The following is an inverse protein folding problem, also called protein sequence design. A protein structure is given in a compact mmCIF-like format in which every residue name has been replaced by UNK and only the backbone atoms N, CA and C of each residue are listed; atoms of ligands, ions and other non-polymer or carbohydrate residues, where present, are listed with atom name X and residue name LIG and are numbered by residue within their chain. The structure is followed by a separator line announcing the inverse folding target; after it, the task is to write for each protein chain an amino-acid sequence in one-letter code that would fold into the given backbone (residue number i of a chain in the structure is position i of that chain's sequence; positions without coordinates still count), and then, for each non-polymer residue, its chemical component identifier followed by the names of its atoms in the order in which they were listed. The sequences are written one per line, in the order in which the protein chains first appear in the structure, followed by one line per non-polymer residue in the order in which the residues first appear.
data_IF_520007187648
#
_entry.id   IF_520007187648
#
_cell.length_a   1.000
_cell.length_b   1.000
_cell.length_c   1.000
_cell.angle_alpha   90.00
_cell.angle_beta   90.00
_cell.angle_gamma   90.00
#
_symmetry.space_group_name_H-M   'P 1'
#
loop_
_entity.id
_entity.type
_entity.pdbx_description
1 polymer ?
#
# COMPACT_ATOMS: atom_id res chain seq x y z
N UNK A 1 -16.02 -10.76 5.46
CA UNK A 1 -15.03 -10.16 6.35
C UNK A 1 -13.67 -10.27 5.57
N UNK A 2 -13.04 -10.97 4.74
CA UNK A 2 -11.87 -10.67 4.13
C UNK A 2 -11.39 -9.57 3.42
N UNK A 3 -12.17 -9.00 2.78
CA UNK A 3 -12.50 -7.69 2.37
C UNK A 3 -11.69 -6.55 2.55
N UNK A 4 -12.39 -6.37 4.22
CA UNK A 4 -12.64 -5.46 4.99
C UNK A 4 -11.00 -5.08 5.27
N UNK A 5 -9.77 -5.80 5.37
CA UNK A 5 -8.76 -5.55 5.48
C UNK A 5 -7.97 -4.91 3.93
N UNK A 6 -8.26 -5.22 2.91
CA UNK A 6 -7.64 -4.74 1.41
C UNK A 6 -8.51 -3.87 1.15
N UNK A 7 -9.44 -3.57 1.58
CA UNK A 7 -10.26 -2.24 1.36
C UNK A 7 -9.49 -0.88 2.12
N UNK A 8 -9.64 -1.42 3.69
CA UNK A 8 -8.87 -0.19 4.55
C UNK A 8 -7.02 0.09 4.03
N UNK A 9 -6.89 -1.17 3.04
CA UNK A 9 -5.51 -0.41 2.62
C UNK A 9 -5.45 0.36 1.53
N UNK A 10 -6.65 0.07 0.79
CA UNK A 10 -6.84 0.41 -0.36
C UNK A 10 -7.46 2.29 0.18
N UNK A 11 -8.51 2.06 1.06
CA UNK A 11 -8.71 3.57 1.30
C UNK A 11 -7.70 4.11 2.49
N UNK A 12 -6.45 4.16 2.73
CA UNK A 12 -5.66 4.55 3.50
C UNK A 12 -4.86 4.95 2.56
N UNK A 13 -4.32 4.21 1.73
CA UNK A 13 -3.73 4.76 0.21
C UNK A 13 -4.51 5.97 -0.37
N UNK A 14 -5.21 5.80 -0.68
CA UNK A 14 -6.41 6.87 -1.14
C UNK A 14 -6.08 8.13 -0.16
N UNK A 15 -6.53 7.80 0.51
CA UNK A 15 -6.21 8.99 1.60
C UNK A 15 -5.38 9.77 1.91
N UNK A 16 -4.06 8.87 1.64
CA UNK A 16 -2.42 9.60 2.05
C UNK A 16 -2.25 10.53 0.55
N UNK A 17 -2.23 10.05 -0.63
CA UNK A 17 -1.86 10.23 -1.85
C UNK A 17 -3.19 11.70 -2.07
N UNK A 18 -4.12 10.89 -2.47
CA UNK A 18 -5.10 11.99 -2.71
C UNK A 18 -5.58 13.73 -2.17
N UNK A 19 -5.75 13.09 -0.63
CA UNK A 19 -5.95 14.30 -0.13
C UNK A 19 -4.71 14.72 1.39
N UNK A 20 -4.20 13.88 2.19
CA UNK A 20 -2.72 14.39 3.17
C UNK A 20 -1.83 14.98 2.34
N UNK A 21 -0.94 14.51 1.24
CA UNK A 21 -0.02 14.70 0.39
C UNK A 21 -0.04 16.09 -0.56
N UNK A 22 -1.21 16.00 -0.99
CA UNK A 22 -1.29 17.07 -1.84
C UNK A 22 -1.77 18.52 -0.95
N UNK A 23 -2.67 18.25 0.09
CA UNK A 23 -3.11 19.27 0.88
C UNK A 23 -1.61 20.09 1.47
N UNK A 24 -0.99 19.06 2.06
CA UNK A 24 0.27 19.18 3.46
C UNK A 24 1.09 20.04 2.21
N UNK A 25 1.43 20.06 0.68
CA UNK A 25 2.44 19.98 0.24
C UNK A 25 1.96 21.67 -0.53
N UNK A 26 0.48 22.05 -0.37
CA UNK A 26 -0.62 23.26 -1.07
C UNK A 26 -0.32 24.32 0.29
N UNK A 27 -0.36 23.94 1.71
CA UNK A 27 -0.26 24.41 2.69
C UNK A 27 0.75 24.78 3.59
N UNK A 28 1.75 23.70 3.56
CA UNK A 28 3.49 24.09 4.27
C UNK A 28 4.40 24.25 3.28
N UNK A 29 4.88 25.46 3.69
CA UNK A 29 6.40 25.95 3.22
C UNK A 29 7.89 24.00 3.30
N UNK A 30 7.96 24.52 2.77
CA UNK A 30 9.20 23.30 2.27
C UNK A 30 9.79 22.78 3.40
N UNK A 31 9.99 23.81 4.51
CA UNK A 31 10.98 22.92 5.78
C UNK A 31 9.84 22.52 6.49
N UNK A 32 8.54 22.79 6.77
CA UNK A 32 7.45 22.26 7.43
C UNK A 32 6.98 20.87 7.23
N UNK A 33 7.04 20.85 5.48
CA UNK A 33 6.49 19.70 5.19
C UNK A 33 7.61 18.56 5.34
N UNK A 34 8.74 19.04 4.94
CA UNK A 34 9.78 17.73 5.40
C UNK A 34 9.39 17.12 6.92
N UNK A 35 9.15 18.77 7.65
CA UNK A 35 9.65 17.74 9.35
C UNK A 35 8.24 17.11 9.56
N UNK A 36 6.89 17.17 8.82
CA UNK A 36 5.51 16.90 9.26
C UNK A 36 5.65 15.36 8.27
N UNK A 37 6.22 15.34 7.25
CA UNK A 37 6.42 14.07 6.12
C UNK A 37 6.92 12.94 7.09
N UNK A 38 8.28 13.17 7.51
CA UNK A 38 9.43 12.72 7.97
C UNK A 38 8.49 11.61 9.02
N UNK A 39 7.98 11.84 10.22
CA UNK A 39 7.19 10.91 10.62
C UNK A 39 5.69 9.99 10.69
N UNK A 40 5.28 10.64 9.35
CA UNK A 40 3.84 10.06 8.97
C UNK A 40 4.71 8.82 8.00
N UNK A 41 5.41 9.10 6.65
CA UNK A 41 5.84 7.95 6.18
C UNK A 41 6.11 6.67 6.63
N UNK A 42 6.91 6.34 7.91
CA UNK A 42 7.37 5.60 8.40
C UNK A 42 5.64 4.17 9.16
N UNK A 43 5.11 5.12 10.08
CA UNK A 43 3.98 5.09 10.60
C UNK A 43 2.87 4.60 9.79
N UNK A 44 2.40 4.75 8.36
CA UNK A 44 1.92 4.70 7.17
C UNK A 44 2.38 3.30 6.65
N UNK A 45 3.70 3.04 6.38
CA UNK A 45 3.61 1.95 6.34
C UNK A 45 3.86 0.67 6.76
N UNK A 46 4.45 1.16 8.22
CA UNK A 46 4.22 0.29 9.10
C UNK A 46 2.16 0.00 9.68
N UNK A 47 1.43 0.55 9.58
CA UNK A 47 0.42 0.46 9.57
C UNK A 47 -0.25 -0.84 8.30
N UNK A 48 0.45 -0.73 6.79
CA UNK A 48 0.08 -1.04 5.77
C UNK A 48 0.64 -2.76 5.57
N UNK A 49 1.77 -2.77 6.40
CA UNK A 49 2.48 -4.10 6.82
C UNK A 49 1.13 -4.86 7.66
N UNK A 50 0.92 -4.06 8.70
CA UNK A 50 0.02 -4.81 9.86
C UNK A 50 -1.38 -5.58 9.40
N UNK A 51 -2.16 -4.11 8.57
CA UNK A 51 -3.07 -4.74 8.06
C UNK A 51 -3.09 -5.37 6.77
N UNK A 52 -1.72 -5.99 6.05
CA UNK A 52 -1.43 -6.54 5.04
C UNK A 52 -1.67 -8.41 5.72
N UNK A 53 -1.01 -8.26 6.73
CA UNK A 53 -0.75 -9.70 7.75
C UNK A 53 -1.92 -10.05 8.34
N UNK A 54 -2.75 -8.92 9.06
CA UNK A 54 -4.27 -9.67 9.43
C UNK A 54 -5.23 -10.07 8.00
N UNK A 55 -4.80 -9.30 6.76
CA UNK A 55 -5.23 -9.67 5.57
C UNK A 55 -4.75 -11.30 5.24
N UNK A 56 -3.29 -11.62 5.39
CA UNK A 56 -3.17 -12.87 5.22
C UNK A 56 -3.93 -13.89 6.26
N UNK A 57 -4.01 -13.77 7.89
CA UNK A 57 -4.60 -14.47 8.25
C UNK A 57 -5.89 -14.41 8.37
N UNK A 58 -6.38 -13.57 7.43
CA UNK A 58 -8.17 -13.64 7.69
C UNK A 58 -8.10 -14.49 5.56
N UNK A 59 -7.16 -14.51 4.89
CA UNK A 59 -6.86 -15.83 4.11
C UNK A 59 -6.86 -17.39 4.13
N UNK A 60 -6.08 -17.20 5.57
CA UNK A 60 -5.33 -18.86 5.82
C UNK A 60 -6.77 -19.19 6.58
N UNK A 61 -7.23 -18.05 6.83
CA UNK A 61 -8.58 -19.23 7.96
C UNK A 61 -9.58 -19.37 7.33
N UNK A 62 -10.05 -18.92 5.86
CA UNK A 62 -11.10 -19.33 5.21
C UNK A 62 -10.15 -20.23 4.05
N UNK A 63 -11.18 -20.96 4.04
CA UNK A 63 -10.45 -22.58 3.66
C UNK A 63 -11.13 -22.50 2.17
N UNK A 64 -12.22 -20.82 1.72
CA UNK A 64 -12.61 -21.07 -0.09
C UNK A 64 -11.73 -20.06 -0.46
N UNK A 65 -10.40 -19.32 -0.17
CA UNK A 65 -10.14 -18.56 -0.48
C UNK A 65 -8.77 -19.22 -1.57
N UNK A 66 -8.51 -18.41 -2.91
CA UNK A 66 -7.68 -19.16 -3.64
C UNK A 66 -6.49 -18.71 -3.14
N UNK A 67 -5.56 -19.50 -3.95
CA UNK A 67 -3.63 -18.97 -3.82
C UNK A 67 -3.73 -17.59 -4.37
N UNK A 68 -4.55 -17.30 -4.98
CA UNK A 68 -4.56 -15.69 -5.35
C UNK A 68 -4.69 -14.89 -4.34
N UNK A 69 -5.49 -15.00 -3.38
CA UNK A 69 -5.55 -13.97 -2.22
C UNK A 69 -4.50 -14.37 -1.31
N UNK A 70 -3.81 -14.83 -1.17
CA UNK A 70 -2.74 -15.50 -0.50
C UNK A 70 -1.31 -14.45 -1.33
N UNK A 71 -1.47 -14.73 -2.80
CA UNK A 71 -0.17 -14.04 -3.32
C UNK A 71 -0.35 -12.54 -2.90
N UNK A 72 -1.62 -11.98 -3.10
CA UNK A 72 -1.72 -10.64 -2.81
C UNK A 72 -1.34 -10.21 -1.66
N UNK A 73 -2.04 -11.19 -0.38
CA UNK A 73 -1.64 -10.57 0.61
C UNK A 73 -0.03 -10.58 1.14
N UNK A 74 0.74 -12.00 0.93
CA UNK A 74 2.19 -11.49 1.08
C UNK A 74 2.59 -10.54 0.07
N UNK A 75 2.51 -10.36 -1.05
CA UNK A 75 3.01 -9.32 -1.84
C UNK A 75 2.97 -8.09 -1.48
N UNK A 76 1.53 -7.81 -0.76
CA UNK A 76 1.36 -6.64 0.18
C UNK A 76 2.13 -6.26 0.85
N UNK A 77 2.65 -6.92 2.13
CA UNK A 77 3.44 -7.48 3.04
C UNK A 77 4.76 -7.17 2.53
N UNK A 78 5.21 -7.55 1.51
CA UNK A 78 6.66 -7.85 1.17
C UNK A 78 7.04 -5.88 0.24
N UNK A 79 5.88 -6.12 -0.17
CA UNK A 79 6.00 -4.01 -1.01
C UNK A 79 5.94 -3.31 0.27
N UNK A 80 5.16 -3.17 1.12
CA UNK A 80 5.14 -2.09 2.23
C UNK A 80 6.57 -2.13 3.04
N UNK A 81 6.54 -3.68 3.56
CA UNK A 81 8.17 -3.84 4.21
C UNK A 81 9.54 -3.02 3.23
N UNK A 82 9.10 -3.25 2.51
CA UNK A 82 10.38 -2.82 0.84
C UNK A 82 10.27 -0.93 1.57
N UNK A 83 8.87 -0.66 1.12
CA UNK A 83 8.98 1.02 1.18
C UNK A 83 9.37 1.30 2.50
N UNK A 84 9.16 0.92 3.44
CA UNK A 84 9.36 0.96 5.07
C UNK A 84 10.95 1.33 5.54
N UNK A 85 11.41 0.24 4.83
CA UNK A 85 12.83 0.07 4.68
C UNK A 85 13.60 0.89 4.43
N UNK A 86 13.52 1.64 2.81
CA UNK A 86 13.99 2.34 2.17
C UNK A 86 13.59 3.97 3.14
N UNK A 87 13.00 4.24 3.90
CA UNK A 87 12.75 5.34 4.02
C UNK A 87 13.85 5.90 5.33
N UNK A 88 14.65 5.10 5.82
CA UNK A 88 16.17 6.29 6.42
C UNK A 88 16.58 6.65 5.14
N UNK A 89 16.93 5.70 3.92
CA UNK A 89 18.07 6.23 3.03
C UNK A 89 17.45 7.03 2.34
N UNK A 90 16.25 7.35 1.86
CA UNK A 90 15.35 8.61 1.57
C UNK A 90 15.68 9.91 1.91
N UNK A 91 15.50 9.76 3.25
CA UNK A 91 15.73 10.88 4.38
C UNK A 91 17.01 11.66 4.46
N UNK A 92 18.30 10.52 4.39
CA UNK A 92 19.68 10.96 4.40
C UNK A 92 19.75 11.34 2.67
N UNK A 93 19.47 10.84 1.91
CA UNK A 93 19.67 11.44 0.43
C UNK A 93 19.01 13.02 0.71
N UNK A 94 18.02 13.06 1.07
CA UNK A 94 17.41 14.61 0.89
C UNK A 94 18.51 15.46 1.78
N UNK A 95 18.99 15.12 3.16
CA UNK A 95 19.31 15.75 3.88
C UNK A 95 21.09 16.05 3.19
N UNK A 96 21.69 15.12 2.65
CA UNK A 96 22.82 15.00 1.51
C UNK A 96 22.81 16.64 0.63
N UNK A 97 21.43 16.54 0.40
CA UNK A 97 21.22 17.11 -0.90
C UNK A 97 21.40 16.45 -2.64
N UNK A 98 21.77 15.11 -2.21
CA UNK A 98 21.64 14.21 -3.23
C UNK A 98 20.37 13.69 -3.76
N UNK A 99 19.73 14.70 -4.75
CA UNK A 99 18.63 14.46 -5.65
C UNK A 99 18.72 13.20 -6.30
N UNK A 100 19.61 13.07 -6.75
CA UNK A 100 19.57 11.74 -7.89
C UNK A 100 19.00 10.52 -6.79
N UNK A 101 19.59 10.39 -6.05
CA UNK A 101 19.64 9.17 -5.10
C UNK A 101 18.07 9.37 -4.25
N UNK A 102 17.50 10.57 -3.96
CA UNK A 102 16.22 10.68 -3.74
C UNK A 102 15.30 10.58 -4.40
N UNK A 103 15.30 10.72 -6.11
CA UNK A 103 14.55 10.48 -7.14
C UNK A 103 14.38 8.87 -7.35
N UNK A 104 15.43 8.19 -7.26
CA UNK A 104 15.19 6.66 -7.23
C UNK A 104 14.58 6.23 -6.65
N UNK A 105 14.82 6.24 -5.04
CA UNK A 105 14.40 5.50 -4.25
C UNK A 105 12.44 6.33 -3.48
N UNK A 106 12.50 7.33 -4.30
CA UNK A 106 11.16 7.92 -4.17
C UNK A 106 10.12 7.52 -5.47
N UNK A 107 10.43 7.14 -6.53
CA UNK A 107 10.08 6.63 -7.77
C UNK A 107 10.15 4.50 -7.27
N UNK A 108 10.65 4.04 -6.76
CA UNK A 108 10.48 3.20 -5.80
C UNK A 108 9.35 2.83 -4.88
N UNK A 109 8.96 4.16 -3.87
CA UNK A 109 8.26 4.10 -3.21
C UNK A 109 6.73 4.22 -3.85
N UNK A 110 7.10 4.77 -4.93
CA UNK A 110 5.52 5.54 -5.22
C UNK A 110 4.92 4.27 -5.92
N UNK A 111 5.56 3.72 -6.84
CA UNK A 111 5.93 2.47 -7.79
C UNK A 111 5.14 1.52 -6.95
N UNK A 112 5.76 1.29 -5.83
CA UNK A 112 5.56 0.12 -5.06
C UNK A 112 3.85 0.11 -4.48
N UNK A 113 3.43 1.58 -4.37
CA UNK A 113 2.27 2.53 -3.35
C UNK A 113 1.54 1.94 -4.50
N UNK A 114 1.79 2.07 -5.54
CA UNK A 114 0.70 1.92 -7.08
C UNK A 114 0.34 0.58 -6.86
N UNK A 115 1.52 0.10 -6.99
CA UNK A 115 1.18 -1.59 -7.25
C UNK A 115 0.49 -2.16 -5.87
N UNK A 116 0.47 -1.72 -4.50
CA UNK A 116 -0.09 -1.92 -3.78
C UNK A 116 -1.47 -1.56 -3.99
N UNK A 117 -1.70 -0.44 -4.43
CA UNK A 117 -3.27 -0.14 -4.62
C UNK A 117 -4.06 -0.88 -5.68
N UNK A 118 -3.51 -1.11 -6.56
CA UNK A 118 -3.96 -1.91 -7.78
C UNK A 118 -4.22 -3.63 -7.30
N UNK A 119 -3.05 -4.13 -6.39
CA UNK A 119 -3.50 -5.77 -5.96
C UNK A 119 -4.34 -5.67 -4.70
N UNK A 120 -4.44 -4.95 -3.61
CA UNK A 120 -5.79 -4.61 -2.92
C UNK A 120 -6.83 -4.21 -3.60
N UNK A 121 -7.27 -3.74 -4.73
CA UNK A 121 -8.26 -3.40 -5.45
C UNK A 121 -8.86 -4.73 -5.96
N UNK A 122 -7.94 -5.43 -6.61
CA UNK A 122 -7.92 -6.73 -7.63
C UNK A 122 -8.49 -7.98 -6.42
N UNK A 123 -8.19 -7.62 -5.09
CA UNK A 123 -8.64 -9.22 -4.01
C UNK A 123 -9.85 -9.00 -4.39
N UNK A 124 -11.20 -8.02 -3.93
CA UNK A 124 -12.18 -8.15 -3.98
C UNK A 124 -12.89 -8.69 -5.65
N UNK A 125 -12.23 -8.41 -6.43
CA UNK A 125 -12.83 -8.69 -8.01
C UNK A 125 -12.48 -10.17 -8.24
N UNK A 126 -11.19 -10.65 -7.67
CA UNK A 126 -11.46 -12.09 -7.72
C UNK A 126 -12.65 -12.69 -7.27
N UNK A 127 -13.60 -12.71 -6.61
CA UNK A 127 -14.94 -13.57 -6.25
C UNK A 127 -15.14 -13.15 -7.04
N UNK A 128 -15.60 -12.03 -7.58
CA UNK A 128 -17.04 -12.47 -8.83
C UNK A 128 -16.60 -13.03 -10.31
N UNK A 129 -15.72 -13.11 -10.43
CA UNK A 129 -15.27 -13.87 -11.29
C UNK A 129 -15.36 -15.56 -11.03
N UNK A 130 -15.05 -15.82 -10.20
CA UNK A 130 -14.94 -17.50 -9.99
C UNK A 130 -16.55 -17.73 -9.49
N UNK A 131 -17.88 -16.79 -8.87
CA UNK A 131 -19.01 -17.44 -8.53
C UNK A 131 -19.95 -17.66 -9.50
N UNK A 132 -19.48 -16.80 -10.65
CA UNK A 132 -20.63 -16.78 -11.81
C UNK A 132 -21.06 -17.90 -12.05
N UNK A 133 -22.53 -18.57 -11.43
CA UNK A 133 -22.99 -19.84 -11.85
C UNK A 133 -22.67 -19.85 -13.18
N UNK A 134 -22.72 -20.70 -14.13
CA UNK A 134 -22.66 -21.30 -15.65
C UNK A 134 -24.12 -21.64 -15.72
N UNK A 135 -25.24 -20.25 -15.35
CA UNK A 135 -26.45 -20.81 -15.85
C UNK A 135 -26.80 -21.17 -17.02
N UNK A 136 -26.32 -22.67 -16.99
CA UNK A 136 -27.01 -23.50 -18.55
C UNK A 136 -28.22 -23.18 -18.67
N UNK A 137 -28.33 -22.12 -19.50
CA UNK A 137 -30.00 -21.73 -20.13
C UNK A 137 -30.12 -23.21 -21.20
N UNK A 138 -30.75 -23.93 -20.59
CA UNK A 138 -31.57 -25.29 -20.88
C UNK A 138 -33.12 -24.33 -21.31
#
# INVERSE_FOLDING_TARGET
MHDFFPGLIVGAIILKVAIIAPTMFKTLDSSNFGKAIRPLWPKFFAMVVVLSIFSLITVYLHSDLSVYHMIIAVSSIVLAAICYVIIPATNRATDNGDHKTFKILHRISVSFTVILLILNIAFPVSYTHLTLPTSSWV
#
